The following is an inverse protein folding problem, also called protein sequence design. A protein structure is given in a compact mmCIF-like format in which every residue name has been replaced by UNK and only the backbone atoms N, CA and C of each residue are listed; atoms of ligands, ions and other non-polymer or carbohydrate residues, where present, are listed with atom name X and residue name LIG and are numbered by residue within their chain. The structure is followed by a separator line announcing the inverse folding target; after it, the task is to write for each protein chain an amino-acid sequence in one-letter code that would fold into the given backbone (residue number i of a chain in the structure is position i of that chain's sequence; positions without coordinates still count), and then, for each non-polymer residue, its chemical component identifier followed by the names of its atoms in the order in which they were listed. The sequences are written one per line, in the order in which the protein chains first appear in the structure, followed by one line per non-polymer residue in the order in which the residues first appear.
data_IF_348243681750
#
_entry.id   IF_348243681750
#
_cell.length_a   1.000
_cell.length_b   1.000
_cell.length_c   1.000
_cell.angle_alpha   90.00
_cell.angle_beta   90.00
_cell.angle_gamma   90.00
#
_symmetry.space_group_name_H-M   'P 1'
#
loop_
_entity.id
_entity.type
_entity.pdbx_description
1 polymer ?
#
# COMPACT_ATOMS: atom_id res chain seq x y z
N UNK A 1 36.46 -8.62 -17.49
CA UNK A 1 35.33 -8.97 -17.17
C UNK A 1 34.22 -8.22 -16.27
N UNK A 2 33.56 -7.17 -16.85
CA UNK A 2 32.76 -6.37 -16.27
C UNK A 2 31.98 -6.62 -15.59
N UNK A 3 32.07 -6.42 -13.97
CA UNK A 3 31.36 -6.87 -12.78
C UNK A 3 30.07 -5.36 -13.03
N UNK A 4 29.10 -5.29 -13.24
CA UNK A 4 28.05 -4.59 -13.30
C UNK A 4 27.24 -5.00 -12.30
N UNK A 5 27.59 -5.20 -10.50
CA UNK A 5 26.80 -5.02 -9.42
C UNK A 5 26.62 -4.26 -8.80
N UNK A 6 25.91 -2.91 -9.13
CA UNK A 6 24.90 -2.26 -8.09
C UNK A 6 23.74 -2.70 -7.64
N UNK A 7 23.27 -4.07 -7.33
CA UNK A 7 21.88 -4.12 -6.39
C UNK A 7 22.31 -2.98 -4.93
N UNK A 8 21.68 -1.83 -5.09
CA UNK A 8 21.68 -1.62 -3.56
C UNK A 8 21.22 -1.91 -2.84
N UNK A 9 21.28 -3.08 -1.61
CA UNK A 9 21.39 -3.47 -0.59
C UNK A 9 19.91 -3.44 -0.01
N UNK A 10 19.55 -4.87 0.03
CA UNK A 10 19.32 -5.05 1.67
C UNK A 10 20.09 -4.84 2.71
N UNK A 11 19.88 -4.07 3.71
CA UNK A 11 21.22 -3.75 4.62
C UNK A 11 22.48 -4.90 4.20
N UNK A 12 23.45 -4.62 3.60
CA UNK A 12 24.78 -5.46 4.24
C UNK A 12 26.06 -4.86 4.25
N UNK A 13 26.25 -6.33 5.63
CA UNK A 13 27.39 -5.41 6.40
C UNK A 13 29.00 -4.90 5.27
N UNK A 14 29.24 -3.68 4.94
CA UNK A 14 30.33 -3.43 4.21
C UNK A 14 31.58 -3.14 4.87
N UNK A 15 32.33 -3.53 3.77
CA UNK A 15 34.10 -3.60 4.71
C UNK A 15 34.79 -2.19 3.98
N UNK A 16 34.97 -1.74 4.64
CA UNK A 16 36.13 -0.79 4.36
C UNK A 16 37.35 -0.30 4.94
N UNK A 17 38.72 0.05 4.00
CA UNK A 17 39.96 0.20 5.03
C UNK A 17 39.66 1.03 6.12
N UNK A 18 40.22 0.60 7.35
CA UNK A 18 40.64 1.38 8.37
C UNK A 18 40.96 2.96 8.01
N UNK A 19 40.40 4.18 8.34
CA UNK A 19 40.82 5.27 7.54
C UNK A 19 40.28 5.89 6.24
N UNK A 20 39.34 5.07 6.03
CA UNK A 20 38.57 5.70 4.51
C UNK A 20 37.58 5.90 4.66
N UNK A 21 36.90 7.34 4.63
CA UNK A 21 35.42 7.13 4.68
C UNK A 21 34.33 6.40 3.95
N UNK A 22 34.00 5.54 4.30
CA UNK A 22 32.86 5.05 3.42
C UNK A 22 31.86 6.29 2.71
N UNK A 23 31.89 5.71 1.30
CA UNK A 23 30.85 6.38 0.40
C UNK A 23 29.78 5.81 -0.02
N UNK A 24 28.66 6.27 -0.06
CA UNK A 24 27.23 5.75 -0.68
C UNK A 24 27.45 6.19 -1.91
N UNK A 25 27.43 5.69 -2.79
CA UNK A 25 27.05 5.89 -4.19
C UNK A 25 25.67 6.06 -4.82
N UNK A 26 25.03 7.20 -4.68
CA UNK A 26 23.80 7.42 -4.97
C UNK A 26 23.36 7.11 -6.87
N UNK A 27 22.56 6.02 -7.45
CA UNK A 27 22.80 6.42 -8.42
C UNK A 27 22.12 7.30 -8.99
N UNK A 28 22.14 8.06 -10.20
CA UNK A 28 21.17 9.01 -11.01
C UNK A 28 20.02 8.49 -11.27
N UNK A 29 19.52 7.34 -10.89
CA UNK A 29 18.51 7.10 -11.37
C UNK A 29 17.71 6.76 -10.07
N UNK A 30 16.36 7.43 -9.98
CA UNK A 30 15.59 7.47 -9.27
C UNK A 30 14.97 5.78 -9.08
N UNK A 31 14.93 5.57 -7.47
CA UNK A 31 14.82 3.50 -7.12
C UNK A 31 13.29 4.03 -7.51
N UNK A 32 12.85 2.35 -7.48
CA UNK A 32 11.55 1.72 -7.40
C UNK A 32 10.83 2.65 -6.16
N UNK A 33 9.74 3.05 -6.05
CA UNK A 33 9.35 3.69 -4.57
C UNK A 33 8.27 2.00 -4.31
N UNK A 34 8.40 1.49 -2.75
CA UNK A 34 7.14 0.95 -2.63
C UNK A 34 6.71 1.69 -1.82
N UNK A 35 5.10 1.88 -2.08
CA UNK A 35 4.04 2.70 -1.54
C UNK A 35 3.09 1.52 -1.10
N UNK A 36 2.54 1.72 0.65
CA UNK A 36 1.56 0.81 1.57
C UNK A 36 0.58 1.88 1.33
N UNK A 37 -0.53 0.82 1.08
CA UNK A 37 -2.09 1.17 1.34
C UNK A 37 -2.42 0.55 2.42
N UNK A 38 -3.08 0.96 3.69
CA UNK A 38 -3.44 0.20 4.70
C UNK A 38 -4.57 1.08 5.55
N UNK A 39 -5.69 0.09 6.01
CA UNK A 39 -6.48 0.16 7.06
C UNK A 39 -5.97 -0.06 8.30
N UNK A 40 -6.64 0.77 9.13
CA UNK A 40 -6.40 0.98 10.70
C UNK A 40 -7.47 0.55 11.31
N UNK A 41 -7.80 -0.40 12.39
CA UNK A 41 -8.90 -0.49 13.05
C UNK A 41 -8.42 -0.35 14.72
N UNK A 42 -8.36 0.15 16.02
CA UNK A 42 -7.42 0.01 17.11
C UNK A 42 -8.02 -1.20 17.95
N UNK A 43 -9.20 -1.91 17.38
CA UNK A 43 -9.23 -2.65 18.21
C UNK A 43 -9.30 -3.98 17.70
N UNK A 44 -9.02 -4.48 15.97
CA UNK A 44 -9.06 -5.59 15.53
C UNK A 44 -7.45 -5.46 14.84
N UNK A 45 -7.37 -4.89 13.51
CA UNK A 45 -5.90 -5.31 13.03
C UNK A 45 -5.69 -4.19 12.13
N UNK A 46 -4.53 -4.06 11.36
CA UNK A 46 -3.40 -3.35 10.48
C UNK A 46 -3.37 -4.26 9.26
N UNK A 47 -4.80 -3.80 8.15
CA UNK A 47 -4.34 -4.09 7.11
C UNK A 47 -4.01 -3.54 5.90
N UNK A 48 -3.15 -4.33 5.56
CA UNK A 48 -2.44 -3.61 4.18
C UNK A 48 -2.07 -4.00 3.12
N UNK A 49 -2.11 -3.46 1.91
CA UNK A 49 -1.28 -4.02 0.29
C UNK A 49 -0.20 -2.86 0.65
N UNK A 50 0.95 -3.84 -0.43
CA UNK A 50 2.05 -3.76 -0.72
C UNK A 50 1.85 -2.84 -2.25
N UNK A 51 2.24 -2.04 -2.78
CA UNK A 51 2.22 -1.58 -4.43
C UNK A 51 3.61 -1.22 -4.78
N UNK A 52 4.38 -1.54 -5.73
CA UNK A 52 5.54 -0.73 -6.49
C UNK A 52 4.99 0.02 -7.43
N UNK A 53 5.84 1.42 -6.94
CA UNK A 53 5.02 2.29 -7.50
C UNK A 53 3.96 3.39 -6.72
N UNK A 54 3.17 4.22 -7.37
CA UNK A 54 2.27 4.95 -7.16
C UNK A 54 1.25 4.51 -6.68
N UNK A 55 -0.03 4.51 -5.73
CA UNK A 55 -1.48 4.40 -5.44
C UNK A 55 -1.96 4.30 -6.70
N UNK A 56 -2.48 4.07 -7.55
CA UNK A 56 -4.15 4.16 -8.38
C UNK A 56 -5.01 3.73 -8.15
N UNK A 57 -6.04 4.34 -9.04
CA UNK A 57 -7.59 4.02 -8.77
C UNK A 57 -7.82 2.85 -8.70
N UNK A 58 -7.23 1.88 -9.66
CA UNK A 58 -7.62 0.16 -9.83
C UNK A 58 -6.76 -0.51 -8.37
N UNK A 59 -5.85 -0.15 -7.98
CA UNK A 59 -5.43 -0.72 -7.10
C UNK A 59 -6.14 -0.39 -5.45
N UNK A 60 -6.32 0.52 -5.31
CA UNK A 60 -7.28 1.26 -4.18
C UNK A 60 -8.62 0.35 -4.34
N UNK A 61 -9.25 0.21 -5.25
CA UNK A 61 -10.34 -0.66 -5.56
C UNK A 61 -10.36 -2.24 -5.30
N UNK A 62 -9.57 -2.39 -5.48
CA UNK A 62 -8.95 -3.60 -5.20
C UNK A 62 -8.61 -3.83 -3.84
N UNK A 63 -8.00 -2.91 -3.66
CA UNK A 63 -8.28 -3.40 -1.46
C UNK A 63 -9.87 -2.65 -0.81
N UNK A 64 -10.25 -1.90 -1.80
CA UNK A 64 -11.58 -1.46 -0.65
C UNK A 64 -12.77 -2.85 -1.05
N UNK A 65 -12.51 -3.61 -2.21
CA UNK A 65 -13.45 -4.67 -2.60
C UNK A 65 -13.16 -5.69 -1.80
N UNK A 66 -11.58 -5.99 -1.48
CA UNK A 66 -11.51 -7.33 -0.09
C UNK A 66 -12.02 -6.73 1.02
N UNK A 67 -11.51 -5.43 1.20
CA UNK A 67 -13.12 -4.86 2.81
C UNK A 67 -14.58 -5.23 2.60
N UNK A 68 -14.91 -4.91 1.29
CA UNK A 68 -16.52 -5.09 1.46
C UNK A 68 -16.75 -6.20 1.57
N UNK A 69 -16.00 -7.07 0.86
CA UNK A 69 -16.54 -8.26 1.50
C UNK A 69 -16.26 -9.03 2.95
N UNK A 70 -15.20 -8.59 3.56
CA UNK A 70 -15.00 -8.98 5.14
C UNK A 70 -16.18 -7.91 5.60
N UNK A 71 -16.76 -6.92 5.46
CA UNK A 71 -17.80 -6.14 6.23
C UNK A 71 -18.87 -6.60 5.16
N UNK A 72 -19.49 -7.28 4.57
CA UNK A 72 -20.63 -8.67 4.10
C UNK A 72 -20.37 -9.66 4.68
N UNK A 73 -19.80 -10.26 5.58
CA UNK A 73 -19.06 -11.36 6.40
C UNK A 73 -19.99 -10.54 7.62
N UNK A 74 -19.59 -9.28 8.02
CA UNK A 74 -19.24 -9.19 9.75
C UNK A 74 -20.95 -8.37 9.65
N UNK A 75 -21.60 -7.99 8.60
CA UNK A 75 -22.96 -7.52 8.37
C UNK A 75 -23.44 -8.43 8.51
N UNK A 76 -23.47 -9.80 8.06
CA UNK A 76 -24.33 -11.01 8.56
C UNK A 76 -24.19 -11.72 9.43
N UNK A 77 -23.16 -12.06 10.38
CA UNK A 77 -22.79 -12.18 11.70
C UNK A 77 -23.14 -11.39 12.51
N UNK A 78 -23.03 -10.40 12.33
CA UNK A 78 -23.10 -9.41 13.58
C UNK A 78 -24.34 -8.24 13.53
N UNK A 79 -24.82 -8.52 12.17
CA UNK A 79 -25.70 -6.85 11.65
C UNK A 79 -25.10 -5.72 12.09
N UNK A 80 -24.01 -5.52 12.40
CA UNK A 80 -23.21 -4.19 11.87
C UNK A 80 -22.44 -3.91 11.03
N UNK A 81 -22.42 -2.48 10.23
CA UNK A 81 -22.32 -2.04 9.33
C UNK A 81 -20.59 -1.58 9.49
N UNK A 82 -20.05 -1.70 8.34
CA UNK A 82 -18.16 -1.50 8.41
C UNK A 82 -18.30 0.04 7.64
N UNK A 83 -17.51 1.02 8.51
CA UNK A 83 -17.14 2.36 7.99
C UNK A 83 -15.65 2.71 8.14
N UNK A 84 -15.71 2.92 7.13
CA UNK A 84 -13.99 3.25 6.30
C UNK A 84 -14.02 4.79 6.32
N UNK A 85 -12.82 5.25 7.02
CA UNK A 85 -12.86 7.11 7.38
C UNK A 85 -11.18 7.32 6.59
N UNK A 86 -11.76 8.09 5.75
CA UNK A 86 -10.82 8.54 4.11
C UNK A 86 -10.42 9.91 4.37
N UNK A 87 -9.39 10.28 3.79
CA UNK A 87 -8.95 11.38 3.45
C UNK A 87 -9.79 11.59 2.23
N UNK A 88 -9.05 13.13 2.03
CA UNK A 88 -10.05 13.74 0.54
C UNK A 88 -8.80 13.87 -1.19
N UNK A 89 -8.27 12.61 -0.57
CA UNK A 89 -7.36 12.83 -2.00
C UNK A 89 -7.98 11.71 -3.30
N UNK A 90 -7.38 12.69 -4.14
CA UNK A 90 -8.13 12.38 -5.87
C UNK A 90 -8.68 10.87 -6.02
N UNK A 91 -7.60 10.20 -5.78
CA UNK A 91 -7.81 8.82 -6.27
C UNK A 91 -9.44 8.23 -5.43
N UNK A 92 -9.81 8.83 -4.22
CA UNK A 92 -11.04 8.30 -3.25
C UNK A 92 -12.02 8.91 -4.25
N UNK A 93 -11.96 10.40 -4.96
CA UNK A 93 -13.11 10.86 -5.49
C UNK A 93 -12.97 10.16 -6.93
N UNK A 94 -11.85 9.55 -7.38
CA UNK A 94 -12.62 9.48 -8.83
C UNK A 94 -13.66 8.59 -9.37
N UNK A 95 -14.09 8.77 -10.61
CA UNK A 95 -15.60 8.76 -11.25
C UNK A 95 -15.42 6.68 -11.52
N UNK A 96 -13.93 6.28 -11.38
CA UNK A 96 -14.04 4.88 -11.46
C UNK A 96 -14.48 4.30 -10.01
N UNK A 97 -13.97 4.83 -8.84
CA UNK A 97 -14.40 4.10 -7.34
C UNK A 97 -16.16 4.95 -7.14
N UNK A 98 -15.95 5.84 -7.71
CA UNK A 98 -17.86 6.59 -7.39
C UNK A 98 -19.13 5.39 -7.81
N UNK A 99 -18.48 4.52 -9.29
CA UNK A 99 -19.25 3.80 -9.57
C UNK A 99 -19.25 2.24 -8.35
N UNK A 100 -18.45 2.12 -7.62
CA UNK A 100 -18.49 0.85 -7.09
C UNK A 100 -19.19 0.71 -5.46
N UNK A 101 -19.19 2.81 -5.49
CA UNK A 101 -19.94 3.22 -4.12
C UNK A 101 -21.20 2.40 -3.53
N UNK A 102 -22.55 2.48 -4.87
CA UNK A 102 -23.50 1.33 -4.67
C UNK A 102 -23.53 -0.35 -4.19
N UNK A 103 -22.23 -0.76 -4.81
CA UNK A 103 -22.12 -2.19 -4.51
C UNK A 103 -21.32 -2.44 -3.15
N UNK A 104 -20.45 -1.23 -2.66
CA UNK A 104 -19.97 -1.14 -1.24
C UNK A 104 -20.82 -1.00 -0.27
N UNK A 105 -21.87 -0.33 -0.62
CA UNK A 105 -22.91 0.02 0.15
C UNK A 105 -24.08 -1.11 0.40
N UNK A 106 -24.42 -2.33 -0.44
CA UNK A 106 -25.14 -3.37 -0.54
C UNK A 106 -24.18 -4.40 0.65
N UNK A 107 -22.93 -4.39 0.50
CA UNK A 107 -22.28 -5.06 1.47
C UNK A 107 -21.75 -4.65 2.65
N UNK A 108 -22.41 -3.32 3.03
CA UNK A 108 -22.52 -2.92 4.72
C UNK A 108 -21.27 -2.21 4.86
N UNK A 109 -20.37 -1.70 3.61
CA UNK A 109 -19.49 -0.85 3.62
C UNK A 109 -19.88 0.57 3.22
#
# INVERSE_FOLDING_TARGET
MKLDACLCNSASYSYSKKGEQKKIQHKKKRGKRLSILGLFSQEESFEYGLKLGGIISKSYIEMINWQAEKAEETLNKTGKITVIVLDNYSVHKSKEVKKNLEKWRKKGL
#
